data_IF_137127502554
#
_entry.id   IF_137127502554
#
_cell.length_a   1.000
_cell.length_b   1.000
_cell.length_c   1.000
_cell.angle_alpha   90.00
_cell.angle_beta   90.00
_cell.angle_gamma   90.00
#
_symmetry.space_group_name_H-M   'P 1'
#
loop_
_entity.id
_entity.type
_entity.pdbx_description
1 polymer ?
#
# COMPACT_ATOMS: atom_id res chain seq x y z
N UNK A 1 15.61 1.35 -3.04
CA UNK A 1 14.95 2.45 -3.31
C UNK A 1 15.78 4.18 -3.85
N UNK A 2 15.86 4.41 -4.71
CA UNK A 2 17.08 5.45 -5.46
C UNK A 2 16.26 6.93 -5.24
N UNK A 3 16.99 7.74 -5.12
CA UNK A 3 16.59 9.34 -5.16
C UNK A 3 17.61 10.31 -5.81
N UNK A 4 16.82 10.85 -6.77
CA UNK A 4 17.09 11.63 -7.23
C UNK A 4 16.60 13.23 -7.22
N UNK A 5 16.77 14.45 -8.15
CA UNK A 5 16.39 15.55 -8.23
C UNK A 5 15.60 15.51 -9.89
N UNK A 6 14.31 16.31 -9.33
CA UNK A 6 13.46 16.31 -10.89
C UNK A 6 14.27 16.81 -11.90
N UNK A 7 15.41 18.12 -11.73
CA UNK A 7 16.09 17.93 -12.96
C UNK A 7 17.00 17.16 -13.58
N UNK A 8 17.42 16.05 -12.99
CA UNK A 8 18.40 15.27 -13.13
C UNK A 8 17.39 13.86 -13.27
N UNK A 9 16.29 13.66 -13.11
CA UNK A 9 14.89 12.83 -13.14
C UNK A 9 14.80 13.46 -15.30
N UNK A 10 14.62 14.57 -15.20
CA UNK A 10 13.95 15.69 -16.56
C UNK A 10 14.82 14.99 -17.55
N UNK A 11 16.20 15.58 -17.09
CA UNK A 11 17.67 15.22 -17.66
C UNK A 11 17.69 13.56 -18.63
N UNK A 12 17.09 12.81 -17.66
CA UNK A 12 17.91 11.25 -18.20
C UNK A 12 16.43 10.53 -17.92
N UNK A 13 15.18 10.69 -18.33
CA UNK A 13 13.91 10.21 -17.90
C UNK A 13 14.21 8.70 -18.60
N UNK A 14 14.74 8.31 -20.13
CA UNK A 14 15.01 6.96 -20.60
C UNK A 14 15.46 6.55 -19.81
N UNK A 15 16.87 6.55 -19.07
CA UNK A 15 17.51 5.89 -17.92
C UNK A 15 16.72 5.14 -16.58
N UNK A 16 16.32 6.49 -16.38
CA UNK A 16 15.39 5.86 -15.12
C UNK A 16 13.93 5.22 -15.37
N UNK A 17 13.37 5.36 -16.13
CA UNK A 17 12.22 4.43 -16.78
C UNK A 17 13.26 2.64 -16.71
N UNK A 18 14.06 2.68 -17.52
CA UNK A 18 14.69 1.58 -17.28
C UNK A 18 14.95 0.60 -15.96
N UNK A 19 15.13 1.90 -15.12
CA UNK A 19 15.63 1.24 -13.65
C UNK A 19 14.37 0.74 -12.59
N UNK A 20 13.11 1.66 -13.36
CA UNK A 20 11.83 1.42 -12.33
C UNK A 20 11.18 0.22 -12.26
N UNK A 21 12.28 -1.13 -13.21
CA UNK A 21 11.97 -2.24 -13.34
C UNK A 21 12.59 -3.02 -12.57
N UNK A 22 13.45 -2.30 -11.48
CA UNK A 22 14.25 -3.06 -10.86
C UNK A 22 13.80 -2.44 -9.31
N UNK A 23 13.52 -1.01 -8.67
CA UNK A 23 13.46 -0.24 -8.02
C UNK A 23 13.00 0.91 -8.02
N UNK A 24 12.31 0.93 -6.98
CA UNK A 24 11.22 2.48 -6.80
C UNK A 24 12.18 3.39 -6.81
N UNK A 25 11.81 4.80 -7.69
CA UNK A 25 12.64 6.06 -7.87
C UNK A 25 11.74 6.99 -7.28
N UNK A 26 12.51 7.98 -5.81
CA UNK A 26 12.03 8.72 -5.66
C UNK A 26 12.41 10.03 -5.92
N UNK A 27 11.67 10.92 -6.42
CA UNK A 27 11.92 12.80 -7.07
C UNK A 27 11.75 13.24 -6.15
N UNK A 28 12.97 14.24 -5.97
CA UNK A 28 13.08 15.67 -4.93
C UNK A 28 13.32 16.82 -5.99
N UNK A 29 12.53 17.81 -4.94
CA UNK A 29 12.80 19.39 -5.48
C UNK A 29 13.36 19.78 -3.85
N UNK A 30 14.58 20.44 -4.49
CA UNK A 30 15.24 21.25 -3.25
C UNK A 30 15.80 20.21 -1.57
N UNK A 31 16.11 19.04 -1.81
CA UNK A 31 16.40 17.71 -1.16
C UNK A 31 14.65 17.61 -0.35
N UNK A 32 13.60 17.81 -0.90
CA UNK A 32 12.32 17.24 -0.70
C UNK A 32 11.76 16.15 -1.58
N UNK A 33 11.40 15.27 -1.05
CA UNK A 33 11.22 14.07 -1.74
C UNK A 33 9.28 14.92 -2.07
N UNK A 34 8.96 14.99 -3.85
CA UNK A 34 7.57 15.31 -4.05
C UNK A 34 7.17 14.13 -4.93
N UNK A 35 7.65 13.15 -5.18
CA UNK A 35 7.50 11.86 -6.36
C UNK A 35 7.64 10.55 -6.00
N UNK A 36 7.07 9.56 -6.60
CA UNK A 36 7.90 8.22 -6.61
C UNK A 36 7.14 7.75 -7.62
N UNK A 37 8.04 6.99 -8.47
CA UNK A 37 7.91 6.58 -9.81
C UNK A 37 8.50 4.92 -9.29
N UNK A 38 7.22 4.00 -9.56
CA UNK A 38 7.31 2.49 -9.49
C UNK A 38 6.40 1.92 -10.55
N UNK A 39 6.66 0.58 -10.75
CA UNK A 39 5.76 0.16 -11.72
C UNK A 39 4.71 -0.14 -10.95
N UNK A 40 3.50 0.11 -11.92
CA UNK A 40 2.21 0.02 -11.33
C UNK A 40 1.79 -1.30 -11.18
N UNK A 41 1.35 -1.52 -9.22
CA UNK A 41 1.05 -1.97 -8.59
C UNK A 41 -0.62 -1.98 -8.87
N UNK A 42 -1.45 -3.43 -9.00
CA UNK A 42 -2.55 -3.08 -8.45
C UNK A 42 -3.24 -2.97 -7.40
N UNK A 43 -3.65 -1.57 -7.40
CA UNK A 43 -3.96 -1.29 -6.04
C UNK A 43 -4.89 -2.04 -5.15
N UNK A 44 -5.61 -2.52 -5.89
CA UNK A 44 -6.79 -3.45 -5.48
C UNK A 44 -6.58 -4.70 -4.37
N UNK A 45 -5.15 -5.40 -5.01
CA UNK A 45 -4.74 -6.65 -3.64
C UNK A 45 -3.95 -5.71 -2.77
N UNK A 46 -2.90 -5.00 -2.92
CA UNK A 46 -2.16 -4.15 -2.06
C UNK A 46 -2.92 -3.79 -0.57
N UNK A 47 -3.72 -2.89 -0.80
CA UNK A 47 -4.44 -2.12 0.24
C UNK A 47 -5.75 -3.32 1.28
N UNK A 48 -5.87 -4.08 0.57
CA UNK A 48 -7.18 -5.21 1.47
C UNK A 48 -6.17 -6.24 1.79
N UNK A 49 -4.96 -6.42 1.59
CA UNK A 49 -3.62 -7.19 1.86
C UNK A 49 -3.23 -7.17 3.82
N UNK A 50 -2.95 -5.53 3.24
CA UNK A 50 -2.48 -4.76 4.47
C UNK A 50 -3.67 -5.00 5.32
N UNK A 51 -5.05 -4.89 4.97
CA UNK A 51 -6.05 -4.54 5.97
C UNK A 51 -6.43 -6.14 6.70
N UNK A 52 -6.27 -6.92 5.46
CA UNK A 52 -6.39 -8.48 6.49
C UNK A 52 -4.96 -8.72 6.89
N UNK A 53 -4.22 -8.23 6.98
CA UNK A 53 -2.84 -9.04 8.03
C UNK A 53 -2.99 -8.38 9.49
N UNK A 54 -4.31 -7.11 9.51
CA UNK A 54 -4.14 -6.74 11.20
C UNK A 54 -5.42 -8.29 11.38
N UNK A 55 -6.09 -8.32 10.80
CA UNK A 55 -7.43 -9.41 11.55
C UNK A 55 -6.32 -10.35 11.86
N UNK A 56 -6.07 -10.87 13.22
CA UNK A 56 -5.53 -12.13 13.92
C UNK A 56 -6.07 -12.89 13.00
N UNK A 57 -5.20 -14.33 12.38
CA UNK A 57 -6.17 -15.29 11.80
C UNK A 57 -6.00 -16.24 13.16
N UNK A 58 -6.78 -15.81 14.58
CA UNK A 58 -8.15 -16.05 15.38
C UNK A 58 -8.83 -17.67 14.94
N UNK A 59 -8.38 -17.49 14.08
CA UNK A 59 -9.55 -18.46 13.48
C UNK A 59 -10.76 -18.14 13.48
N UNK A 60 -11.36 -16.66 14.07
CA UNK A 60 -12.46 -15.84 13.83
C UNK A 60 -13.04 -16.00 12.74
N UNK A 61 -14.49 -16.45 12.42
CA UNK A 61 -15.40 -17.04 11.30
C UNK A 61 -16.50 -15.70 11.06
N UNK A 62 -16.78 -15.79 9.92
CA UNK A 62 -18.23 -15.09 9.84
C UNK A 62 -19.41 -15.52 10.49
N UNK A 63 -19.47 -16.74 10.70
CA UNK A 63 -20.68 -17.53 11.87
C UNK A 63 -20.21 -16.64 13.02
N UNK A 64 -19.08 -16.14 13.71
CA UNK A 64 -18.83 -15.87 15.11
C UNK A 64 -19.07 -14.64 15.02
N UNK A 65 -19.23 -13.67 14.46
CA UNK A 65 -19.38 -12.20 13.89
C UNK A 65 -20.86 -12.04 14.07
N UNK A 66 -22.23 -13.42 13.55
CA UNK A 66 -23.16 -13.69 13.20
C UNK A 66 -23.57 -13.77 14.56
N UNK A 67 -23.23 -14.67 15.62
CA UNK A 67 -23.20 -15.01 16.92
C UNK A 67 -23.07 -13.76 17.85
N UNK A 68 -22.17 -13.23 18.09
CA UNK A 68 -21.80 -12.24 18.82
C UNK A 68 -22.84 -10.60 18.37
N UNK A 69 -23.14 -10.28 17.24
CA UNK A 69 -24.58 -9.99 16.84
C UNK A 69 -25.76 -10.10 17.57
N UNK A 70 -25.93 -11.80 17.47
CA UNK A 70 -27.20 -12.22 17.62
C UNK A 70 -27.50 -12.00 19.89
N UNK A 71 -26.43 -12.28 20.33
CA UNK A 71 -25.96 -11.99 22.02
C UNK A 71 -26.17 -10.88 22.35
N UNK A 72 -25.96 -9.95 21.27
CA UNK A 72 -26.02 -8.33 21.70
C UNK A 72 -26.99 -7.77 21.78
N UNK A 73 -28.40 -8.40 21.24
CA UNK A 73 -29.69 -8.15 20.99
C UNK A 73 -30.84 -9.31 22.37
N UNK A 74 -29.98 -10.14 22.91
CA UNK A 74 -30.19 -10.83 23.66
C UNK A 74 -30.78 -10.60 25.04
N UNK A 75 -29.47 -9.91 24.88
CA UNK A 75 -28.81 -9.31 26.82
C UNK A 75 -29.18 -8.14 26.35
N UNK A 76 -30.42 -7.41 25.85
CA UNK A 76 -30.84 -5.92 25.90
C UNK A 76 -32.56 -6.33 26.15
N UNK A 77 -32.98 -7.96 26.51
CA UNK A 77 -34.05 -7.80 27.36
C UNK A 77 -33.77 -8.37 28.68
#
# INVERSE_FOLDING_TARGET
>A
MLQISSTEFKRNLGKYLSLVSKEDIIITRNGTPIAQVSIPKNEEVSLVSQLTGIIPNDGYTTEDARKERLIKYEDSH
#
